data_IF_714595673776
#
_entry.id   IF_714595673776
#
_cell.length_a   1.000
_cell.length_b   1.000
_cell.length_c   1.000
_cell.angle_alpha   90.00
_cell.angle_beta   90.00
_cell.angle_gamma   90.00
#
_symmetry.space_group_name_H-M   'P 1'
#
loop_
_entity.id
_entity.type
_entity.pdbx_description
1 polymer ?
#
# COMPACT_ATOMS: atom_id res chain seq x y z
N UNK A 1 -38.66 12.59 27.68
CA UNK A 1 -38.31 12.41 26.73
C UNK A 1 -37.74 13.81 26.63
N UNK A 2 -35.89 13.41 26.89
CA UNK A 2 -35.22 14.79 26.65
C UNK A 2 -35.03 15.36 25.02
N UNK A 3 -35.52 15.97 24.43
CA UNK A 3 -34.51 16.09 22.90
C UNK A 3 -33.59 16.18 22.96
N UNK A 4 -32.93 14.91 21.81
CA UNK A 4 -31.48 14.80 21.14
C UNK A 4 -31.26 16.37 20.64
N UNK A 5 -30.43 17.07 21.08
CA UNK A 5 -29.63 18.14 20.75
C UNK A 5 -28.73 17.77 19.30
N UNK A 6 -29.22 17.25 18.21
CA UNK A 6 -28.87 17.60 16.87
C UNK A 6 -27.54 18.89 17.24
N UNK A 7 -26.65 18.55 16.89
CA UNK A 7 -25.59 19.83 16.75
C UNK A 7 -25.26 19.84 15.66
N UNK A 8 -24.95 20.75 15.20
CA UNK A 8 -25.19 21.31 13.95
C UNK A 8 -23.45 20.62 13.67
N UNK A 9 -23.41 20.04 12.51
CA UNK A 9 -21.89 19.52 12.15
C UNK A 9 -20.95 20.69 11.97
N UNK A 10 -19.65 20.42 12.80
CA UNK A 10 -18.90 21.66 12.16
C UNK A 10 -18.23 21.52 10.68
N UNK A 11 -18.48 23.02 10.27
CA UNK A 11 -17.71 22.99 8.86
C UNK A 11 -16.52 22.92 8.98
N UNK A 12 -15.61 22.13 7.73
CA UNK A 12 -14.17 22.24 8.23
C UNK A 12 -13.90 22.82 6.87
N UNK A 13 -13.03 23.82 6.69
CA UNK A 13 -12.79 24.01 4.65
C UNK A 13 -11.16 23.25 4.59
N UNK A 14 -11.14 22.51 3.43
CA UNK A 14 -10.13 21.51 3.09
C UNK A 14 -9.14 21.79 2.19
N UNK A 15 -8.21 22.67 2.22
CA UNK A 15 -7.55 22.84 0.88
C UNK A 15 -7.36 21.72 0.21
N UNK A 16 -7.65 21.43 -1.42
CA UNK A 16 -7.85 20.54 -2.22
C UNK A 16 -6.87 21.01 -3.32
N UNK A 17 -5.76 20.21 -3.64
CA UNK A 17 -4.55 19.87 -4.48
C UNK A 17 -4.84 19.06 -5.71
N UNK A 18 -5.04 19.73 -6.61
CA UNK A 18 -5.29 18.37 -7.61
C UNK A 18 -4.47 17.61 -7.96
N UNK A 19 -4.26 16.29 -7.48
CA UNK A 19 -2.99 15.09 -6.97
C UNK A 19 -3.52 13.29 -7.81
N UNK A 20 -3.82 13.77 -8.99
CA UNK A 20 -4.39 12.27 -9.63
C UNK A 20 -5.75 11.49 -8.93
N UNK A 21 -5.83 10.51 -8.42
CA UNK A 21 -6.80 10.07 -8.01
C UNK A 21 -6.88 10.32 -6.18
N UNK A 22 -6.11 11.03 -5.85
CA UNK A 22 -5.84 11.77 -4.18
C UNK A 22 -7.42 12.52 -3.86
N UNK A 23 -7.50 13.48 -4.35
CA UNK A 23 -8.62 14.45 -4.13
C UNK A 23 -8.96 14.87 -5.28
N UNK A 24 -10.35 15.02 -6.26
CA UNK A 24 -10.66 15.45 -7.20
C UNK A 24 -12.24 15.84 -6.94
N UNK A 25 -12.29 17.48 -7.51
CA UNK A 25 -13.88 17.84 -7.50
C UNK A 25 -14.23 17.67 -8.63
N UNK A 26 -15.67 17.29 -8.60
CA UNK A 26 -16.69 16.79 -9.36
C UNK A 26 -17.45 17.82 -10.02
N UNK A 27 -18.13 17.65 -11.19
CA UNK A 27 -18.88 19.09 -11.61
C UNK A 27 -20.43 18.97 -11.12
N UNK A 28 -20.66 17.83 -9.56
CA UNK A 28 -21.27 17.98 -8.88
C UNK A 28 -20.89 19.04 -7.78
N UNK A 29 -19.40 19.22 -7.76
CA UNK A 29 -19.13 19.65 -6.71
C UNK A 29 -18.93 18.98 -5.30
N UNK A 30 -19.02 17.56 -5.72
CA UNK A 30 -18.53 16.60 -4.64
C UNK A 30 -16.83 16.30 -4.62
N UNK A 31 -16.21 16.18 -3.83
CA UNK A 31 -14.73 15.83 -3.76
C UNK A 31 -15.31 13.71 -4.27
N UNK A 32 -14.20 13.23 -4.44
CA UNK A 32 -13.64 12.06 -4.88
C UNK A 32 -12.32 11.65 -4.49
N UNK A 33 -11.99 10.35 -4.72
CA UNK A 33 -10.75 9.87 -4.36
C UNK A 33 -10.30 9.32 -2.92
N UNK A 34 -9.20 9.02 -2.91
CA UNK A 34 -8.57 8.40 -1.67
C UNK A 34 -8.76 9.26 -0.20
N UNK A 35 -8.23 10.57 -0.37
CA UNK A 35 -7.76 11.71 0.35
C UNK A 35 -9.73 12.36 0.78
N UNK A 36 -10.53 12.16 -0.17
CA UNK A 36 -11.53 12.41 0.31
C UNK A 36 -12.18 11.22 1.28
N UNK A 37 -12.44 9.85 0.27
CA UNK A 37 -12.83 9.11 1.46
C UNK A 37 -12.16 9.04 2.71
N UNK A 38 -10.89 9.16 3.11
CA UNK A 38 -10.02 9.12 4.19
C UNK A 38 -11.17 10.42 4.83
N UNK A 39 -11.12 10.94 4.75
CA UNK A 39 -11.82 12.13 5.15
C UNK A 39 -13.01 12.12 5.79
N UNK A 40 -13.86 11.51 4.87
CA UNK A 40 -15.18 11.03 5.23
C UNK A 40 -15.37 10.21 6.30
N UNK A 41 -14.48 9.38 6.46
CA UNK A 41 -14.21 8.43 7.86
C UNK A 41 -13.89 9.31 9.25
N UNK A 42 -13.06 10.36 9.02
CA UNK A 42 -13.16 10.79 9.86
C UNK A 42 -13.84 11.66 10.31
N UNK A 43 -15.03 12.31 9.61
CA UNK A 43 -16.08 13.27 9.51
C UNK A 43 -17.26 12.45 10.69
N UNK A 44 -17.48 11.32 9.76
CA UNK A 44 -18.33 10.22 11.05
C UNK A 44 -17.54 10.14 12.19
N UNK A 45 -16.19 10.83 12.69
CA UNK A 45 -15.97 10.44 14.02
C UNK A 45 -15.95 11.91 14.95
N UNK A 46 -15.82 13.07 14.17
CA UNK A 46 -15.37 14.06 14.15
C UNK A 46 -16.35 14.90 14.51
N UNK A 47 -17.83 13.89 13.44
CA UNK A 47 -19.10 15.40 13.91
C UNK A 47 -18.95 16.52 12.53
N UNK A 48 -18.27 16.38 11.81
CA UNK A 48 -17.41 17.43 10.73
C UNK A 48 -18.50 17.18 9.91
N UNK A 49 -18.58 18.45 8.66
CA UNK A 49 -18.61 18.12 7.38
C UNK A 49 -17.46 18.85 6.54
N UNK A 50 -17.13 19.09 5.46
CA UNK A 50 -16.32 19.46 4.63
C UNK A 50 -16.77 19.97 3.92
N UNK A 51 -16.12 21.48 3.37
CA UNK A 51 -15.96 22.37 2.51
C UNK A 51 -14.75 22.49 1.51
N UNK A 52 -14.36 21.88 0.81
CA UNK A 52 -13.31 21.71 -0.25
C UNK A 52 -13.05 23.02 -1.01
N UNK A 53 -11.78 23.55 -1.07
CA UNK A 53 -11.20 24.88 -1.88
C UNK A 53 -10.11 24.65 -2.90
N UNK A 54 -10.10 24.11 -4.16
CA UNK A 54 -9.38 24.38 -5.15
C UNK A 54 -8.61 25.56 -4.95
N UNK A 55 -7.02 25.27 -4.76
CA UNK A 55 -5.90 25.82 -5.31
C UNK A 55 -4.90 25.58 -5.09
N UNK A 56 -3.28 25.70 -5.62
CA UNK A 56 -2.29 25.43 -5.23
C UNK A 56 -1.69 24.93 -4.40
N UNK A 57 -0.64 24.17 -4.08
CA UNK A 57 0.15 23.59 -2.81
C UNK A 57 0.52 24.91 -2.13
N UNK A 58 1.16 25.77 -2.79
CA UNK A 58 1.72 27.01 -2.15
C UNK A 58 0.76 27.94 -1.84
N UNK A 59 -0.46 28.00 -2.53
CA UNK A 59 -1.65 28.83 -2.03
C UNK A 59 -2.24 28.06 -0.85
N UNK A 60 -2.72 27.01 -0.82
CA UNK A 60 -3.84 26.04 0.33
C UNK A 60 -2.49 26.42 1.93
N UNK A 61 -0.81 26.16 1.72
CA UNK A 61 -0.12 26.92 2.62
C UNK A 61 -0.15 27.91 3.26
N UNK A 62 -0.44 28.74 2.29
CA UNK A 62 -0.79 30.51 2.40
C UNK A 62 -2.20 30.55 3.21
N UNK A 63 -3.18 29.55 3.14
CA UNK A 63 -4.47 29.97 3.47
C UNK A 63 -4.35 28.75 4.50
N UNK A 64 -4.00 28.40 5.04
CA UNK A 64 -3.45 27.34 5.70
C UNK A 64 -3.04 28.19 7.80
N UNK A 65 -1.95 28.66 6.69
CA UNK A 65 -1.14 29.83 8.09
C UNK A 65 -2.03 31.17 8.04
N UNK A 66 -2.73 31.33 7.27
CA UNK A 66 -4.07 32.23 7.62
C UNK A 66 -5.37 31.73 8.33
N UNK A 67 -5.92 31.36 8.32
CA UNK A 67 -6.55 30.27 8.37
C UNK A 67 -7.96 30.28 8.02
N UNK A 68 -7.82 30.67 6.37
CA UNK A 68 -9.12 30.70 5.02
C UNK A 68 -9.24 29.13 4.79
N UNK A 69 -7.95 28.27 5.27
CA UNK A 69 -8.57 26.49 5.28
C UNK A 69 -8.32 26.77 7.02
N UNK A 70 -8.89 25.02 6.94
CA UNK A 70 -8.67 24.90 8.75
C UNK A 70 -7.65 23.51 8.11
N UNK A 71 -7.75 22.54 7.33
CA UNK A 71 -7.18 21.56 6.84
C UNK A 71 -6.69 21.55 5.93
N UNK A 72 -4.68 20.57 5.52
CA UNK A 72 -4.60 20.02 3.84
C UNK A 72 -3.63 18.64 4.36
N UNK A 73 -3.98 17.96 3.21
CA UNK A 73 -3.44 16.56 2.91
C UNK A 73 -3.16 16.27 1.44
N UNK A 74 -2.03 15.84 0.97
CA UNK A 74 -1.15 15.10 2.17
C UNK A 74 -0.06 15.94 2.10
N UNK A 75 0.37 15.95 3.30
CA UNK A 75 1.86 16.69 3.95
C UNK A 75 2.32 15.90 4.21
N UNK A 76 4.28 15.90 3.44
CA UNK A 76 5.22 15.14 4.24
C UNK A 76 5.83 16.00 5.14
N UNK A 77 6.06 15.22 6.35
CA UNK A 77 6.82 16.18 7.06
C UNK A 77 7.96 16.58 7.45
N UNK A 78 8.70 17.87 7.65
CA UNK A 78 9.96 18.86 7.84
C UNK A 78 10.13 19.54 8.68
N UNK A 79 11.10 19.61 9.10
CA UNK A 79 11.35 20.63 10.71
C UNK A 79 11.04 22.16 10.18
N UNK A 80 10.95 22.99 8.84
CA UNK A 80 10.62 23.81 8.35
C UNK A 80 9.35 24.12 8.26
N UNK A 81 8.28 23.06 7.90
CA UNK A 81 7.32 23.00 8.07
C UNK A 81 6.43 23.06 9.63
N UNK A 82 6.50 22.19 10.26
CA UNK A 82 6.27 21.98 11.54
C UNK A 82 6.92 23.41 12.76
N UNK A 83 7.34 24.33 12.22
CA UNK A 83 6.95 25.71 12.65
C UNK A 83 5.94 26.61 12.37
N UNK A 84 5.75 25.93 11.52
CA UNK A 84 4.11 26.95 11.30
C UNK A 84 3.10 25.73 11.32
N UNK A 85 3.25 24.84 10.99
CA UNK A 85 1.98 23.65 11.10
C UNK A 85 1.87 22.30 12.36
N UNK A 86 0.80 22.05 12.64
CA UNK A 86 0.79 20.57 13.41
C UNK A 86 0.52 19.82 12.56
N UNK A 87 1.02 18.20 12.63
CA UNK A 87 0.91 17.47 11.86
C UNK A 87 0.12 16.20 12.88
N UNK A 88 -0.19 15.20 12.14
CA UNK A 88 -1.61 14.31 12.66
C UNK A 88 -0.58 12.91 13.08
N UNK A 89 -1.25 12.72 14.31
CA UNK A 89 -0.54 11.20 14.99
C UNK A 89 -0.50 10.16 13.99
N UNK A 90 -1.31 10.19 13.15
CA UNK A 90 -1.40 9.00 11.90
C UNK A 90 -1.12 9.04 10.45
N UNK A 91 -0.28 8.42 9.89
CA UNK A 91 0.03 9.04 8.48
C UNK A 91 -1.24 8.80 8.09
N UNK A 92 -1.69 10.00 6.69
CA UNK A 92 -2.62 9.39 5.89
C UNK A 92 -2.87 8.86 4.47
N UNK A 93 -1.31 8.62 4.55
CA UNK A 93 -1.13 7.75 3.10
C UNK A 93 0.58 7.62 3.32
N UNK A 94 0.82 6.92 2.54
CA UNK A 94 2.75 6.39 2.23
C UNK A 94 2.68 7.32 0.86
N UNK A 95 3.69 7.92 0.72
CA UNK A 95 4.42 8.10 -0.96
C UNK A 95 5.46 7.66 -0.79
N UNK A 96 6.07 7.46 -2.21
CA UNK A 96 7.36 6.77 -2.28
C UNK A 96 8.41 7.33 -3.03
N UNK A 97 9.63 8.19 -3.14
CA UNK A 97 10.31 8.71 -4.28
C UNK A 97 11.18 7.14 -5.03
N UNK A 98 10.35 7.52 -6.26
CA UNK A 98 10.88 6.24 -7.36
C UNK A 98 11.49 6.68 -8.99
N UNK A 99 12.41 5.62 -8.95
CA UNK A 99 13.02 5.66 -10.09
C UNK A 99 11.77 4.49 -11.50
N UNK A 100 11.68 5.69 -12.12
CA UNK A 100 9.93 5.08 -12.84
C UNK A 100 11.17 5.41 -14.41
N UNK A 101 10.56 4.01 -15.40
CA UNK A 101 10.92 3.77 -16.96
C UNK A 101 9.57 3.63 -17.55
N UNK A 102 9.72 3.66 -18.66
CA UNK A 102 8.64 3.40 -19.72
C UNK A 102 8.17 2.02 -19.26
N UNK A 103 7.18 1.33 -19.70
CA UNK A 103 6.64 -0.56 -19.62
C UNK A 103 7.37 -0.72 -20.61
N UNK A 104 7.53 -0.13 -21.83
CA UNK A 104 7.87 -0.94 -23.03
C UNK A 104 9.21 -1.19 -23.04
N UNK A 105 9.97 -0.18 -22.23
CA UNK A 105 11.51 -1.06 -22.03
C UNK A 105 11.93 -1.92 -21.51
N UNK A 106 12.01 -3.07 -22.24
CA UNK A 106 12.57 -4.32 -21.67
C UNK A 106 14.18 -4.27 -21.37
N UNK A 107 15.09 -3.48 -21.35
CA UNK A 107 16.29 -3.20 -21.07
C UNK A 107 16.12 -3.53 -18.92
N UNK A 108 15.38 -2.18 -18.51
CA UNK A 108 15.10 -2.18 -17.81
C UNK A 108 14.57 -2.51 -17.07
N UNK A 109 15.08 -3.18 -15.40
CA UNK A 109 14.20 -4.04 -14.54
C UNK A 109 13.92 -3.60 -13.00
N UNK A 110 13.36 -4.19 -12.16
CA UNK A 110 13.16 -3.29 -10.91
C UNK A 110 14.99 -3.78 -10.00
N UNK A 111 15.33 -2.52 -9.77
CA UNK A 111 16.59 -3.08 -8.86
C UNK A 111 17.87 -3.46 -9.48
N UNK A 112 18.37 -3.22 -10.76
CA UNK A 112 18.65 -3.40 -11.83
C UNK A 112 20.04 -2.64 -11.81
N UNK A 113 20.67 -2.21 -10.91
CA UNK A 113 21.80 -1.42 -10.63
C UNK A 113 22.89 -1.26 -11.74
N UNK A 114 22.99 -2.32 -12.36
CA UNK A 114 24.12 -2.66 -13.39
C UNK A 114 23.36 -2.11 -14.68
N UNK A 115 21.97 -2.12 -14.64
CA UNK A 115 21.57 -2.02 -15.79
C UNK A 115 21.28 -0.54 -15.70
N UNK A 116 21.33 0.59 -14.58
CA UNK A 116 20.93 1.70 -14.57
C UNK A 116 22.46 2.47 -14.67
N UNK A 117 23.48 2.08 -14.41
CA UNK A 117 24.91 2.52 -14.94
C UNK A 117 24.04 3.15 -16.31
N UNK A 118 24.82 4.81 -16.02
CA UNK A 118 24.84 5.82 -17.16
C UNK A 118 23.49 6.02 -17.97
N UNK A 119 22.73 5.71 -17.45
CA UNK A 119 21.28 6.23 -17.97
C UNK A 119 20.68 7.99 -17.77
N UNK A 120 19.78 8.10 -18.76
CA UNK A 120 19.79 9.81 -19.00
C UNK A 120 18.74 9.75 -17.49
N UNK A 121 18.74 10.62 -16.94
CA UNK A 121 17.66 10.37 -15.63
C UNK A 121 16.73 11.66 -15.64
N UNK A 122 15.52 12.49 -15.89
CA UNK A 122 15.15 13.25 -15.70
C UNK A 122 14.58 13.87 -13.96
N UNK A 123 14.87 14.97 -14.47
CA UNK A 123 14.90 15.14 -12.76
C UNK A 123 13.93 17.08 -12.85
N UNK A 124 13.17 17.06 -11.50
CA UNK A 124 12.74 18.23 -11.74
C UNK A 124 13.64 19.51 -10.77
N UNK A 125 13.79 20.52 -11.93
CA UNK A 125 14.83 21.31 -11.28
C UNK A 125 14.43 21.99 -10.18
N UNK A 126 15.99 21.86 -8.91
CA UNK A 126 15.75 22.31 -7.80
C UNK A 126 14.48 21.79 -6.68
N UNK A 127 14.04 20.09 -7.13
CA UNK A 127 13.63 19.40 -6.52
C UNK A 127 14.56 18.79 -5.14
N UNK A 128 13.94 18.81 -4.18
CA UNK A 128 14.75 18.19 -3.00
C UNK A 128 14.82 16.48 -3.69
N UNK A 129 14.52 15.75 -4.18
CA UNK A 129 13.68 14.66 -4.80
C UNK A 129 15.36 14.19 -5.43
N UNK A 130 16.03 15.26 -6.17
CA UNK A 130 17.30 15.27 -6.76
C UNK A 130 18.59 14.72 -5.89
N UNK A 131 18.61 14.75 -4.51
CA UNK A 131 19.38 15.00 -3.61
C UNK A 131 19.18 12.96 -3.20
N UNK A 132 17.66 12.76 -2.89
CA UNK A 132 17.41 11.20 -2.47
C UNK A 132 17.68 10.51 -3.30
N UNK A 133 18.14 10.80 -4.71
CA UNK A 133 18.00 9.95 -5.82
C UNK A 133 19.66 9.71 -6.07
N UNK A 134 20.47 11.14 -5.92
CA UNK A 134 22.04 11.01 -5.88
C UNK A 134 22.43 10.53 -4.97
N UNK A 135 21.93 10.10 -3.58
CA UNK A 135 22.54 9.24 -2.58
C UNK A 135 22.10 7.83 -2.70
N UNK A 136 21.17 8.10 -3.44
CA UNK A 136 20.58 6.22 -3.82
C UNK A 136 21.76 5.66 -4.83
N UNK A 137 21.99 6.49 -5.80
CA UNK A 137 22.71 6.21 -7.12
C UNK A 137 24.33 5.83 -6.09
N UNK A 138 24.41 6.82 -5.41
CA UNK A 138 25.97 6.62 -4.68
C UNK A 138 26.22 5.11 -3.95
N UNK A 139 24.96 4.61 -2.92
CA UNK A 139 24.55 3.79 -2.10
C UNK A 139 25.05 2.27 -2.83
N UNK A 140 23.92 2.20 -4.10
CA UNK A 140 23.84 1.36 -5.00
C UNK A 140 25.16 0.90 -5.97
N UNK A 141 26.15 2.13 -6.02
CA UNK A 141 27.24 1.89 -7.00
C UNK A 141 27.25 2.24 -8.55
N UNK A 142 25.96 3.10 -8.74
CA UNK A 142 25.78 3.10 -10.02
C UNK A 142 25.73 4.74 -10.66
N UNK A 143 26.04 5.33 -12.08
CA UNK A 143 26.38 6.62 -12.15
C UNK A 143 25.13 6.83 -13.37
N UNK A 144 24.66 8.19 -13.30
CA UNK A 144 23.86 8.02 -14.28
C UNK A 144 23.84 9.91 -14.96
N UNK A 145 23.20 10.38 -16.33
CA UNK A 145 23.32 11.51 -16.72
C UNK A 145 21.61 12.43 -16.09
N UNK A 146 22.16 13.49 -15.16
CA UNK A 146 21.08 14.45 -15.02
C UNK A 146 20.41 15.16 -15.92
N UNK A 147 19.01 14.83 -16.43
CA UNK A 147 18.51 16.26 -17.56
C UNK A 147 17.30 16.62 -16.64
N UNK A 148 17.25 18.06 -16.57
CA UNK A 148 16.80 19.03 -15.39
C UNK A 148 15.46 19.68 -16.50
N UNK A 149 14.21 19.28 -16.04
CA UNK A 149 13.22 20.07 -16.28
C UNK A 149 12.07 20.77 -15.24
N UNK A 150 11.77 22.15 -16.37
CA UNK A 150 11.10 22.85 -15.46
C UNK A 150 10.10 22.15 -14.71
N UNK A 151 8.73 21.33 -15.26
CA UNK A 151 7.66 21.19 -14.73
C UNK A 151 7.49 19.38 -14.64
N UNK A 152 6.23 18.85 -14.21
CA UNK A 152 5.97 17.80 -14.06
C UNK A 152 5.90 17.09 -15.40
N UNK A 153 4.79 18.08 -15.88
CA UNK A 153 4.53 17.73 -17.62
C UNK A 153 5.42 17.89 -18.40
N UNK A 154 6.42 18.00 -18.55
CA UNK A 154 7.89 18.44 -19.17
C UNK A 154 8.79 16.97 -18.73
N UNK A 155 8.86 16.52 -17.81
CA UNK A 155 9.22 15.57 -17.28
C UNK A 155 8.81 14.15 -17.54
N UNK A 156 7.00 14.14 -17.27
CA UNK A 156 6.18 13.02 -18.32
C UNK A 156 6.62 12.42 -19.81
N UNK A 157 6.11 13.94 -20.55
CA UNK A 157 6.30 14.16 -22.09
C UNK A 157 7.84 13.64 -22.07
N UNK A 158 9.08 13.59 -21.20
CA UNK A 158 10.24 13.70 -21.79
C UNK A 158 10.51 12.08 -21.95
N UNK A 159 10.23 11.18 -20.76
CA UNK A 159 10.22 10.26 -20.75
C UNK A 159 9.22 9.42 -21.59
N UNK A 160 7.93 10.17 -22.25
CA UNK A 160 7.47 9.41 -22.79
C UNK A 160 8.25 9.15 -24.78
N UNK A 161 8.79 10.86 -24.87
CA UNK A 161 9.09 10.79 -26.03
C UNK A 161 10.92 10.21 -26.08
N UNK A 162 10.88 9.46 -25.33
CA UNK A 162 12.31 9.02 -24.99
C UNK A 162 13.28 9.62 -25.32
N UNK A 163 13.37 11.11 -24.73
CA UNK A 163 14.11 12.32 -24.36
C UNK A 163 15.21 11.34 -23.48
N UNK A 164 14.46 10.68 -22.32
CA UNK A 164 14.88 10.12 -21.09
C UNK A 164 15.02 8.93 -20.79
N UNK A 165 15.83 8.38 -20.59
CA UNK A 165 15.54 6.37 -20.29
C UNK A 165 14.52 6.34 -18.34
N UNK A 166 14.62 6.81 -17.94
CA UNK A 166 14.03 7.24 -16.76
C UNK A 166 13.81 8.42 -16.27
N UNK A 167 13.11 8.84 -15.02
CA UNK A 167 12.38 10.13 -14.66
C UNK A 167 12.70 9.54 -12.76
N UNK A 168 12.95 10.21 -11.75
CA UNK A 168 12.70 10.61 -10.66
C UNK A 168 11.39 11.09 -10.43
N UNK A 169 10.37 10.52 -10.06
CA UNK A 169 8.82 10.86 -9.34
C UNK A 169 8.49 10.53 -8.12
N UNK A 170 7.51 11.04 -7.91
CA UNK A 170 6.70 10.34 -6.62
C UNK A 170 5.72 8.83 -6.86
N UNK A 171 5.32 8.33 -6.63
CA UNK A 171 4.36 7.01 -6.74
C UNK A 171 3.30 7.37 -6.74
N UNK A 172 2.52 8.74 -6.51
CA UNK A 172 1.08 8.97 -7.03
C UNK A 172 0.47 9.77 -8.15
N UNK A 173 1.75 9.93 -8.80
CA UNK A 173 1.50 10.40 -10.24
C UNK A 173 2.16 9.17 -11.22
N UNK A 174 2.12 7.63 -11.15
CA UNK A 174 2.38 6.92 -12.14
C UNK A 174 1.18 6.69 -13.00
N UNK A 175 1.31 6.02 -14.25
CA UNK A 175 0.22 6.00 -15.28
C UNK A 175 0.90 4.55 -15.67
N UNK A 176 -0.25 4.31 -16.57
CA UNK A 176 -0.62 2.54 -17.03
C UNK A 176 0.77 2.70 -18.06
N UNK A 177 1.55 3.70 -18.39
CA UNK A 177 2.65 3.69 -19.54
C UNK A 177 3.99 3.38 -18.91
N UNK A 178 3.92 3.53 -17.87
CA UNK A 178 5.25 3.36 -16.39
C UNK A 178 5.49 2.19 -15.88
N UNK A 179 6.27 1.69 -15.45
CA UNK A 179 7.18 0.64 -14.82
C UNK A 179 7.95 1.28 -13.49
N UNK A 180 7.82 0.84 -12.53
CA UNK A 180 8.64 0.77 -11.13
C UNK A 180 10.32 0.11 -11.83
N UNK A 181 11.34 1.10 -11.32
CA UNK A 181 12.39 0.63 -11.06
C UNK A 181 13.23 0.28 -10.08
N UNK A 182 13.35 1.47 -9.10
CA UNK A 182 13.50 1.25 -7.97
C UNK A 182 12.66 2.23 -6.93
N UNK A 183 12.47 1.65 -5.59
CA UNK A 183 11.98 2.38 -4.72
C UNK A 183 13.72 3.28 -3.71
N UNK A 184 13.19 4.44 -3.38
CA UNK A 184 14.38 5.60 -3.17
C UNK A 184 14.36 5.71 -1.79
N UNK A 185 13.24 6.24 -1.53
CA UNK A 185 13.06 6.41 -0.20
C UNK A 185 11.37 6.47 0.54
N UNK A 186 11.11 6.63 1.74
CA UNK A 186 10.18 5.94 2.06
C UNK A 186 9.24 7.68 2.75
N UNK A 187 8.09 8.24 2.30
CA UNK A 187 7.71 9.27 2.67
C UNK A 187 6.21 9.17 3.58
N UNK A 188 6.31 8.60 4.53
CA UNK A 188 4.94 9.39 5.06
C UNK A 188 3.86 10.50 5.36
N UNK A 189 2.79 10.57 4.41
CA UNK A 189 2.19 12.01 4.53
C UNK A 189 1.42 11.89 5.38
N UNK A 190 1.08 13.21 5.85
CA UNK A 190 0.05 13.47 6.92
C UNK A 190 -1.00 14.40 6.69
N UNK A 191 -2.02 14.70 7.36
CA UNK A 191 -2.51 15.51 7.66
C UNK A 191 -2.41 17.02 8.23
N UNK A 192 -2.48 17.96 7.76
CA UNK A 192 -1.83 19.22 8.76
C UNK A 192 -2.74 20.56 8.61
N UNK A 193 -2.63 20.93 9.81
CA UNK A 193 -2.97 22.25 10.68
C UNK A 193 -2.60 23.60 11.00
N UNK A 194 -3.19 24.69 10.77
CA UNK A 194 -2.03 25.60 11.76
C UNK A 194 -1.92 25.39 13.07
N UNK A 195 -0.58 25.50 13.18
CA UNK A 195 -0.05 25.73 14.46
C UNK A 195 -1.01 26.47 15.61
N UNK A 196 -1.62 27.49 14.69
CA UNK A 196 -2.53 28.36 16.07
C UNK A 196 -4.14 27.27 16.23
N UNK A 197 -4.02 26.24 15.82
CA UNK A 197 -5.06 25.33 15.81
C UNK A 197 -5.12 24.11 16.26
N UNK A 198 -4.34 24.15 17.65
CA UNK A 198 -4.41 22.76 18.26
C UNK A 198 -5.45 22.13 18.78
N UNK A 199 -6.86 22.71 18.90
CA UNK A 199 -7.86 22.14 19.42
C UNK A 199 -8.76 21.16 18.06
N UNK A 200 -8.28 21.74 16.51
CA UNK A 200 -8.80 21.19 15.56
C UNK A 200 -7.76 19.92 15.75
N UNK A 201 -6.60 19.75 15.66
CA UNK A 201 -5.32 18.55 15.92
C UNK A 201 -5.79 17.50 16.64
N UNK A 202 -5.77 18.22 18.42
CA UNK A 202 -6.27 17.39 19.09
C UNK A 202 -7.99 16.63 18.50
N UNK A 203 -9.01 17.11 18.00
CA UNK A 203 -9.85 16.44 17.59
C UNK A 203 -9.61 15.78 16.63
N UNK A 204 -9.05 15.73 15.94
CA UNK A 204 -8.52 14.88 14.78
C UNK A 204 -7.67 13.61 14.62
N UNK A 205 -6.62 14.08 15.72
CA UNK A 205 -6.22 12.44 15.88
C UNK A 205 -6.69 12.19 17.25
N UNK A 206 -8.26 12.25 17.75
CA UNK A 206 -8.72 11.47 18.40
C UNK A 206 -9.73 10.66 17.57
N UNK A 207 -10.26 11.10 16.27
CA UNK A 207 -11.09 10.70 15.47
C UNK A 207 -10.23 10.15 14.57
N UNK A 208 -9.25 9.68 14.26
CA UNK A 208 -8.15 9.00 13.38
C UNK A 208 -8.00 8.02 14.42
N UNK A 209 -7.74 7.97 15.49
CA UNK A 209 -7.46 6.86 16.71
C UNK A 209 -8.54 6.13 16.40
N UNK A 210 -10.23 6.22 16.76
CA UNK A 210 -11.20 5.60 16.22
C UNK A 210 -11.11 5.13 14.87
N UNK A 211 -10.75 5.62 13.91
CA UNK A 211 -11.29 4.80 12.63
C UNK A 211 -10.21 4.26 13.01
N UNK A 212 -8.62 3.91 13.24
CA UNK A 212 -7.74 2.78 13.31
C UNK A 212 -7.96 1.66 14.26
N UNK A 213 -8.80 1.67 15.58
CA UNK A 213 -9.30 1.29 16.38
C UNK A 213 -10.15 0.09 15.84
N UNK A 214 -11.01 0.76 14.90
CA UNK A 214 -12.22 -0.24 14.59
C UNK A 214 -11.56 -0.88 12.99
N UNK A 215 -10.79 -0.26 12.64
CA UNK A 215 -10.31 -1.03 11.40
C UNK A 215 -8.84 -0.57 11.01
N UNK A 216 -8.03 -1.64 11.62
CA UNK A 216 -6.58 -1.22 12.01
C UNK A 216 -5.58 -1.44 10.19
N UNK A 217 -6.32 -1.47 9.27
CA UNK A 217 -6.06 -1.68 7.87
C UNK A 217 -6.81 -1.24 7.10
N UNK A 218 -7.77 0.05 7.18
CA UNK A 218 -8.19 1.21 6.96
C UNK A 218 -7.75 1.66 5.96
N UNK A 219 -6.33 2.03 5.90
CA UNK A 219 -5.26 3.09 4.68
C UNK A 219 -4.88 2.21 4.00
N UNK A 220 -4.56 0.85 4.58
CA UNK A 220 -4.21 0.00 3.28
C UNK A 220 -4.93 -0.54 2.12
N UNK A 221 -6.54 -0.68 3.20
CA UNK A 221 -7.48 -1.62 2.10
C UNK A 221 -7.99 -0.11 1.70
N UNK A 222 -7.77 1.25 1.61
CA UNK A 222 -8.65 2.29 0.86
C UNK A 222 -7.59 2.36 -0.27
N UNK A 223 -5.67 2.69 0.18
CA UNK A 223 -4.82 2.18 -0.80
C UNK A 223 -5.25 1.37 -2.07
N UNK A 224 -5.34 0.18 -1.36
CA UNK A 224 -5.65 -0.64 -2.29
C UNK A 224 -6.92 -0.52 -3.41
N UNK A 225 -7.83 0.13 -3.11
CA UNK A 225 -8.94 0.54 -3.97
C UNK A 225 -8.73 1.51 -4.59
N UNK A 226 -7.67 2.72 -4.93
CA UNK A 226 -7.25 3.60 -5.62
C UNK A 226 -6.53 3.70 -6.21
N UNK A 227 -5.20 2.55 -5.90
CA UNK A 227 -4.03 2.51 -6.53
C UNK A 227 -3.71 1.00 -6.55
N UNK A 228 -4.41 -0.43 -6.19
CA UNK A 228 -3.95 -1.63 -5.70
C UNK A 228 -3.75 -2.17 -7.25
N UNK A 229 -4.96 -1.81 -8.28
CA UNK A 229 -4.62 -2.26 -9.62
C UNK A 229 -3.56 -1.37 -10.12
N UNK A 230 -2.33 -0.33 -9.94
CA UNK A 230 -1.35 0.17 -9.93
C UNK A 230 -0.39 -0.87 -9.90
N UNK A 231 -0.45 -1.05 -8.05
CA UNK A 231 0.72 -2.03 -7.78
C UNK A 231 0.93 -3.76 -8.06
N UNK A 232 -0.49 -3.90 -8.62
CA UNK A 232 -0.46 -5.34 -9.30
C UNK A 232 -0.06 -5.44 -10.78
N UNK A 233 0.06 -4.38 -11.30
CA UNK A 233 0.65 -4.17 -12.95
C UNK A 233 2.08 -3.50 -13.06
N UNK A 234 2.58 -3.17 -11.65
CA UNK A 234 4.45 -2.95 -11.28
C UNK A 234 4.93 -3.87 -10.51
N UNK A 235 4.41 -5.16 -10.58
CA UNK A 235 5.39 -6.09 -10.01
C UNK A 235 6.99 -5.77 -9.98
N UNK A 236 7.37 -5.73 -8.75
CA UNK A 236 9.05 -5.61 -8.83
C UNK A 236 9.60 -6.40 -9.21
N UNK A 237 9.55 -7.16 -10.48
CA UNK A 237 10.84 -8.47 -10.53
C UNK A 237 11.72 -8.02 -10.43
N UNK A 238 13.01 -8.72 -9.90
CA UNK A 238 14.15 -8.15 -10.76
C UNK A 238 14.59 -9.08 -12.35
N UNK A 239 15.80 -9.24 -12.92
CA UNK A 239 15.95 -9.76 -13.89
C UNK A 239 15.98 -11.29 -13.87
N UNK A 240 16.86 -11.90 -12.52
CA UNK A 240 16.72 -13.19 -11.74
C UNK A 240 15.22 -13.81 -11.84
N UNK A 241 14.05 -13.04 -10.94
CA UNK A 241 13.46 -13.76 -10.93
C UNK A 241 12.53 -13.38 -12.36
N UNK A 242 12.31 -12.58 -12.82
CA UNK A 242 11.85 -12.90 -14.13
C UNK A 242 12.31 -13.45 -14.85
N UNK A 243 13.79 -14.00 -15.36
CA UNK A 243 13.70 -15.23 -15.77
C UNK A 243 13.40 -16.68 -15.07
N UNK A 244 13.50 -16.45 -13.79
CA UNK A 244 13.06 -17.29 -13.40
C UNK A 244 11.68 -18.18 -13.51
N UNK A 245 10.63 -16.96 -13.32
CA UNK A 245 9.06 -17.32 -13.51
C UNK A 245 8.71 -17.63 -15.07
N UNK A 246 10.15 -17.06 -15.88
CA UNK A 246 10.10 -17.24 -17.61
C UNK A 246 10.27 -19.03 -18.19
N UNK A 247 11.31 -19.34 -17.15
CA UNK A 247 11.93 -21.03 -17.03
C UNK A 247 10.91 -22.05 -16.18
N UNK A 248 10.47 -21.17 -15.05
CA UNK A 248 9.86 -22.23 -14.10
C UNK A 248 8.29 -23.13 -14.86
N UNK A 249 8.38 -23.95 -14.96
CA UNK A 249 6.71 -24.96 -14.94
C UNK A 249 5.89 -24.69 -14.40
N UNK A 250 4.48 -25.62 -14.31
CA UNK A 250 3.57 -25.41 -13.33
C UNK A 250 4.50 -25.47 -11.66
N UNK A 251 4.02 -24.44 -10.60
CA UNK A 251 3.94 -25.03 -9.81
C UNK A 251 3.10 -25.42 -8.89
N UNK A 252 2.93 -26.55 -8.34
CA UNK A 252 2.25 -27.59 -7.51
C UNK A 252 2.27 -27.39 -5.94
N UNK A 253 0.54 -26.75 -6.13
CA UNK A 253 0.00 -26.27 -4.53
C UNK A 253 -0.28 -27.40 -3.76
N UNK A 254 -0.18 -27.87 -2.51
CA UNK A 254 -1.08 -29.12 -2.20
C UNK A 254 -1.60 -27.98 -1.24
N UNK A 255 -3.09 -28.31 -0.98
CA UNK A 255 -3.96 -28.25 -0.54
C UNK A 255 -4.31 -29.37 0.82
N UNK A 256 -5.21 -28.94 1.89
CA UNK A 256 -5.80 -29.45 2.52
C UNK A 256 -7.33 -29.43 2.80
N UNK A 257 -7.59 -30.71 2.41
CA UNK A 257 -8.74 -31.32 1.61
C UNK A 257 -10.25 -30.90 1.62
N UNK A 258 -10.59 -30.54 3.16
CA UNK A 258 -11.61 -30.06 4.41
C UNK A 258 -11.19 -29.01 5.08
N UNK A 259 -10.87 -28.19 4.84
CA UNK A 259 -10.61 -27.01 5.97
C UNK A 259 -11.38 -25.83 4.88
N UNK A 260 -12.71 -26.06 4.88
CA UNK A 260 -13.70 -24.94 4.64
C UNK A 260 -13.72 -24.12 5.82
N UNK A 261 -13.49 -22.68 5.32
CA UNK A 261 -13.96 -21.57 4.21
C UNK A 261 -12.72 -21.81 3.21
N UNK A 262 -11.35 -21.97 3.93
CA UNK A 262 -10.33 -21.53 3.49
C UNK A 262 -9.85 -22.57 2.29
N UNK A 263 -9.50 -23.61 2.09
CA UNK A 263 -9.05 -24.40 1.24
C UNK A 263 -10.23 -26.02 1.65
N UNK A 264 -10.43 -26.06 0.05
CA UNK A 264 -10.94 -27.89 0.63
C UNK A 264 -11.08 -28.15 -1.49
N UNK A 265 -10.86 -29.42 -1.44
CA UNK A 265 -11.09 -29.84 -2.48
C UNK A 265 -12.94 -30.87 -2.56
N UNK A 266 -13.87 -29.80 -3.54
CA UNK A 266 -15.07 -29.77 -3.74
C UNK A 266 -14.82 -31.05 -5.13
N UNK A 267 -15.33 -32.61 -4.46
CA UNK A 267 -15.75 -33.55 -5.54
C UNK A 267 -16.57 -33.91 -6.35
N UNK A 268 -17.15 -32.93 -6.50
CA UNK A 268 -18.48 -33.04 -7.17
C UNK A 268 -17.73 -32.24 -8.82
N UNK A 269 -17.20 -31.31 -8.18
CA UNK A 269 -16.43 -29.87 -9.28
C UNK A 269 -15.22 -30.37 -9.72
N UNK A 270 -14.42 -31.93 -9.27
CA UNK A 270 -13.21 -32.15 -9.41
C UNK A 270 -11.80 -31.00 -9.53
N UNK A 271 -12.48 -30.06 -8.08
CA UNK A 271 -11.49 -29.05 -8.51
C UNK A 271 -11.16 -28.12 -6.84
N UNK A 272 -9.91 -27.71 -6.62
CA UNK A 272 -9.83 -27.32 -4.92
C UNK A 272 -10.37 -25.88 -5.35
N UNK A 273 -10.80 -25.43 -4.06
CA UNK A 273 -11.57 -23.99 -4.02
C UNK A 273 -11.29 -23.64 -2.46
N UNK A 274 -11.41 -21.71 -2.37
CA UNK A 274 -11.50 -22.03 -0.81
C UNK A 274 -10.80 -20.53 -1.20
N UNK A 275 -10.34 -19.75 -0.48
CA UNK A 275 -10.10 -18.21 -0.13
C UNK A 275 -8.78 -18.49 -0.32
N UNK A 276 -7.90 -19.28 0.04
CA UNK A 276 -6.82 -19.47 0.18
C UNK A 276 -6.05 -19.81 -1.34
N UNK A 277 -6.90 -20.84 -2.05
CA UNK A 277 -6.72 -21.46 -3.70
C UNK A 277 -6.99 -20.03 -4.74
N UNK A 278 -8.18 -18.85 -4.45
CA UNK A 278 -8.37 -18.16 -4.78
C UNK A 278 -7.20 -17.25 -4.80
N UNK A 279 -6.74 -16.85 -3.33
CA UNK A 279 -5.55 -16.06 -3.32
C UNK A 279 -4.39 -15.96 -3.93
N UNK A 280 -4.06 -17.71 -4.25
CA UNK A 280 -2.96 -18.29 -5.26
C UNK A 280 -3.35 -17.90 -6.27
N UNK A 281 -4.75 -18.04 -7.04
CA UNK A 281 -4.74 -17.87 -8.63
C UNK A 281 -4.62 -16.54 -8.81
N UNK A 282 -4.92 -15.77 -7.49
CA UNK A 282 -4.69 -13.82 -7.79
C UNK A 282 -3.62 -13.95 -8.07
N UNK A 283 -2.10 -14.42 -7.12
CA UNK A 283 -0.78 -14.26 -6.85
C UNK A 283 -0.20 -14.73 -8.28
N UNK A 284 -1.26 -16.02 -8.96
CA UNK A 284 -0.65 -16.17 -10.22
C UNK A 284 -0.49 -15.60 -11.72
N UNK A 285 -1.69 -15.39 -11.46
CA UNK A 285 -2.38 -13.78 -12.43
C UNK A 285 -1.36 -12.82 -12.50
N UNK A 286 -0.99 -12.12 -11.27
CA UNK A 286 0.04 -10.61 -10.92
C UNK A 286 1.80 -11.32 -11.11
N UNK A 287 1.74 -12.69 -10.68
CA UNK A 287 3.08 -12.54 -11.37
C UNK A 287 3.33 -13.51 -12.11
N UNK A 288 2.81 -14.01 -12.84
CA UNK A 288 2.93 -15.10 -14.55
C UNK A 288 3.16 -16.46 -13.90
N UNK A 289 3.43 -16.72 -12.65
CA UNK A 289 3.68 -18.37 -12.62
C UNK A 289 2.37 -18.73 -12.56
N UNK A 290 2.12 -20.19 -12.98
CA UNK A 290 1.44 -21.36 -13.20
C UNK A 290 1.25 -21.86 -12.29
N UNK A 291 0.09 -22.38 -11.22
CA UNK A 291 -0.27 -22.65 -10.31
C UNK A 291 -1.18 -24.23 -10.55
N UNK A 292 -0.73 -25.18 -9.58
CA UNK A 292 -1.80 -26.06 -9.78
C UNK A 292 -1.64 -26.63 -8.23
N UNK A 293 -3.39 -27.47 -8.35
CA UNK A 293 -3.46 -27.63 -7.06
C UNK A 293 -3.43 -28.92 -6.81
N UNK A 294 -3.23 -29.43 -5.73
CA UNK A 294 -3.31 -31.29 -5.58
C UNK A 294 -4.15 -31.29 -3.99
N UNK A 295 -5.18 -32.10 -3.84
CA UNK A 295 -5.51 -32.08 -2.25
C UNK A 295 -5.03 -32.69 -1.53
N UNK A 296 -4.15 -32.86 -0.41
CA UNK A 296 -3.73 -34.33 0.52
C UNK A 296 -4.23 -35.35 0.61
N UNK A 297 -3.79 -36.23 0.78
CA UNK A 297 -4.64 -37.64 1.49
C UNK A 297 -4.36 -37.08 2.64
N UNK A 298 -6.09 -37.71 2.96
CA UNK A 298 -6.53 -37.87 4.30
C UNK A 298 -5.76 -38.51 5.29
N UNK A 299 -5.13 -38.07 6.24
CA UNK A 299 -4.53 -38.65 7.10
C UNK A 299 -2.76 -38.79 6.70
N UNK A 300 -2.30 -38.42 5.59
CA UNK A 300 -1.31 -38.28 5.56
C UNK A 300 -0.79 -36.63 6.39
N UNK A 301 0.66 -36.97 6.98
CA UNK A 301 1.15 -35.15 7.00
C UNK A 301 1.19 -34.34 5.76
N UNK A 302 1.56 -33.26 5.84
CA UNK A 302 2.01 -32.72 5.16
C UNK A 302 3.34 -32.48 3.84
N UNK A 303 4.18 -32.72 4.65
CA UNK A 303 5.51 -33.43 4.34
C UNK A 303 5.33 -34.16 3.17
N UNK A 304 4.69 -35.62 4.10
CA UNK A 304 4.77 -36.83 3.34
C UNK A 304 3.98 -36.44 2.31
N UNK A 305 2.55 -35.46 2.10
CA UNK A 305 1.83 -35.08 0.86
C UNK A 305 2.96 -34.40 0.17
N UNK A 306 3.81 -33.46 0.91
CA UNK A 306 4.47 -32.79 -0.56
C UNK A 306 5.60 -33.94 -1.76
N UNK A 307 6.15 -34.75 -0.90
CA UNK A 307 7.02 -35.58 -1.06
C UNK A 307 6.73 -36.56 -1.93
N UNK A 308 5.24 -37.12 -1.84
CA UNK A 308 4.34 -37.67 -2.99
C UNK A 308 3.87 -37.02 -3.92
N UNK A 309 3.02 -35.69 -3.71
CA UNK A 309 2.75 -35.46 -4.87
C UNK A 309 3.33 -34.26 -6.07
N UNK A 310 5.12 -34.46 -5.55
CA UNK A 310 5.83 -33.45 -5.86
C UNK A 310 5.35 -32.14 -5.64
N UNK A 311 5.02 -31.75 -4.61
CA UNK A 311 4.43 -30.66 -4.52
C UNK A 311 5.59 -29.22 -3.91
N UNK A 312 5.81 -28.30 -4.24
CA UNK A 312 6.41 -27.30 -3.96
C UNK A 312 6.04 -26.06 -3.01
N UNK A 313 4.78 -26.24 -2.97
CA UNK A 313 4.34 -25.28 -2.08
C UNK A 313 3.29 -26.05 -1.14
N UNK A 314 2.87 -25.62 0.14
CA UNK A 314 2.20 -25.85 0.82
C UNK A 314 1.33 -24.70 1.27
N UNK A 315 0.06 -24.90 1.37
CA UNK A 315 -0.94 -23.54 1.82
C UNK A 315 -1.37 -23.77 3.33
N UNK A 316 -1.75 -23.00 4.05
CA UNK A 316 -2.24 -22.72 5.41
C UNK A 316 -1.83 -23.62 6.62
N UNK A 317 -0.71 -23.43 6.77
CA UNK A 317 0.61 -23.77 7.35
C UNK A 317 0.68 -22.83 9.09
N UNK A 318 0.37 -23.36 10.42
CA UNK A 318 0.57 -22.55 11.35
C UNK A 318 2.41 -22.46 11.68
N UNK A 319 2.81 -21.63 11.87
CA UNK A 319 4.34 -20.98 12.24
C UNK A 319 4.28 -21.54 13.42
N UNK A 320 4.84 -22.56 13.82
CA UNK A 320 5.24 -22.76 15.45
C UNK A 320 6.25 -22.56 15.96
N UNK A 321 6.22 -20.87 16.64
CA UNK A 321 7.74 -21.06 17.34
C UNK A 321 8.27 -22.08 18.45
N UNK A 322 7.64 -22.72 18.42
CA UNK A 322 8.31 -23.73 19.67
C UNK A 322 8.66 -25.06 18.91
N UNK A 323 8.44 -25.33 17.70
CA UNK A 323 9.51 -26.78 16.89
C UNK A 323 10.36 -25.23 15.84
N UNK A 324 11.57 -25.96 16.10
CA UNK A 324 12.59 -26.22 15.06
C UNK A 324 12.03 -25.76 13.81
N UNK A 325 12.39 -24.80 13.03
CA UNK A 325 11.94 -24.21 11.34
C UNK A 325 12.01 -25.82 10.79
N UNK A 326 11.05 -26.88 10.52
CA UNK A 326 11.33 -28.27 9.79
C UNK A 326 12.53 -28.25 8.84
N UNK A 327 13.15 -29.25 8.48
CA UNK A 327 14.43 -29.54 8.05
C UNK A 327 13.82 -29.60 6.60
N UNK A 328 14.10 -28.86 6.13
CA UNK A 328 13.76 -28.61 4.03
C UNK A 328 12.63 -27.87 3.85
N UNK A 329 12.22 -27.07 4.63
CA UNK A 329 10.89 -25.88 4.48
C UNK A 329 11.01 -24.21 4.61
N UNK A 330 10.87 -23.71 3.70
CA UNK A 330 11.09 -21.95 4.21
C UNK A 330 9.38 -21.20 4.68
N UNK A 331 9.40 -20.35 5.12
CA UNK A 331 8.17 -19.88 5.43
C UNK A 331 8.07 -18.66 4.39
N UNK A 332 6.90 -18.06 3.76
CA UNK A 332 6.79 -16.94 3.48
C UNK A 332 6.06 -15.76 4.52
N UNK A 333 6.15 -14.64 4.27
CA UNK A 333 5.75 -13.68 5.31
C UNK A 333 4.03 -14.11 5.89
N UNK A 334 3.50 -13.89 6.45
CA UNK A 334 2.12 -14.29 7.17
C UNK A 334 1.33 -13.57 5.90
N UNK A 335 0.20 -14.30 5.34
CA UNK A 335 -0.83 -13.66 4.43
C UNK A 335 -2.13 -13.75 5.13
N UNK A 336 -2.30 -14.16 6.30
CA UNK A 336 -3.76 -14.72 7.48
C UNK A 336 -2.90 -14.64 8.54
N UNK A 337 -3.43 -14.10 9.44
CA UNK A 337 -3.98 -14.39 11.02
C UNK A 337 -4.98 -14.22 11.08
N UNK A 338 -5.68 -15.50 12.43
CA UNK A 338 -6.48 -15.68 12.80
C UNK A 338 -6.34 -16.16 14.81
N UNK A 339 -7.43 -15.87 15.40
CA UNK A 339 -7.28 -15.48 16.99
C UNK A 339 -8.41 -17.38 17.06
N UNK A 340 -7.39 -17.57 18.33
CA UNK A 340 -8.18 -18.77 19.07
C UNK A 340 -9.22 -18.16 20.01
N UNK A 341 -10.14 -18.74 20.31
CA UNK A 341 -11.16 -18.70 21.03
C UNK A 341 -11.61 -20.12 22.09
N UNK A 342 -11.82 -19.72 23.13
CA UNK A 342 -11.91 -20.44 23.88
C UNK A 342 -13.61 -21.12 24.36
N UNK A 343 -13.94 -21.90 23.37
CA UNK A 343 -16.09 -21.93 23.89
C UNK A 343 -15.93 -22.45 25.10
N UNK A 344 -16.80 -22.59 25.55
CA UNK A 344 -17.65 -23.53 26.42
C UNK A 344 -19.03 -23.04 26.68
N UNK A 345 -19.83 -23.81 26.67
CA UNK A 345 -21.52 -24.00 27.07
C UNK A 345 -21.73 -22.88 27.78
N UNK A 346 -22.52 -22.37 27.45
CA UNK A 346 -23.42 -20.63 27.96
C UNK A 346 -23.57 -20.94 29.42
N UNK A 347 -23.86 -22.09 30.24
CA UNK A 347 -24.16 -22.03 31.47
C UNK A 347 -23.11 -22.65 32.10
N UNK A 348 -21.80 -22.47 31.71
CA UNK A 348 -20.34 -23.59 32.25
C UNK A 348 -19.52 -21.82 32.76
N UNK A 349 -19.24 -21.76 34.03
CA UNK A 349 -18.28 -20.68 34.28
C UNK A 349 -17.01 -21.71 34.15
N UNK A 350 -15.89 -20.38 32.47
CA UNK A 350 -15.25 -21.09 32.43
C UNK A 350 -13.89 -20.79 33.50
N UNK A 351 -13.18 -21.22 34.52
CA UNK A 351 -12.45 -21.03 35.48
C UNK A 351 -10.86 -21.07 34.93
N UNK A 352 -10.54 -20.36 34.10
CA UNK A 352 -9.10 -20.49 33.98
C UNK A 352 -7.85 -19.95 34.74
N UNK A 353 -7.59 -20.76 35.81
CA UNK A 353 -7.26 -21.06 36.73
C UNK A 353 -5.71 -20.70 36.34
N UNK A 354 -4.74 -18.97 36.68
CA UNK A 354 -3.64 -19.19 36.10
C UNK A 354 -2.39 -19.97 36.29
N UNK A 355 -2.25 -21.40 36.89
CA UNK A 355 -1.23 -22.14 37.12
C UNK A 355 -1.11 -23.47 36.27
N UNK A 356 -1.88 -22.79 35.09
CA UNK A 356 -0.98 -24.41 34.13
C UNK A 356 0.22 -23.32 32.87
N UNK A 357 1.34 -23.22 33.47
CA UNK A 357 2.31 -22.78 32.48
C UNK A 357 2.41 -23.80 32.04
#
# INVERSE_FOLDING_TARGET
VCPLSVRAADRIRVGCVDIGNFIQIGPDGRAYGYGAEYLDKIAGYAGWEYEYVQASWEECLKMLKTGEIELLLPAEYSEERAEDYLFSSYECCFDFVALIGRRTDNRLYYDDYAGFDGLRVGMIKGNYLNGLFEDYAKTHGFTYESVLYDTGTGLLDALDRQEVDAIVNGNMEFNVNQKLLAKIDYMPAYLITSVNRPDLMERLNRALKQVFIENPYFSATLYDKYYGDMEARFAEYTREEIQFIKGSGPVTVLITPDDYPFEWYDRQAKACRGAFVDYMKYLGKISGLQFVFVPSDSGSSLEDGMVKEDAQIIMNIFRNRLKNDGEGLSYTSPYYSCSFSLVGKRDEALNLSSHQR
#
